data_IF_228508182860
#
_entry.id   IF_228508182860
#
_cell.length_a   1.000
_cell.length_b   1.000
_cell.length_c   1.000
_cell.angle_alpha   90.00
_cell.angle_beta   90.00
_cell.angle_gamma   90.00
#
_symmetry.space_group_name_H-M   'P 1'
#
loop_
_entity.id
_entity.type
_entity.pdbx_description
1 polymer ?
#
# COMPACT_ATOMS: atom_id res chain seq x y z
N UNK A 1 -10.19 -1.61 -7.07
CA UNK A 1 -9.71 -1.08 -8.40
C UNK A 1 -8.97 0.01 -8.69
N UNK A 2 -9.24 1.56 -7.78
CA UNK A 2 -8.55 2.54 -7.88
C UNK A 2 -6.97 2.36 -6.91
N UNK A 3 -7.24 1.46 -6.25
CA UNK A 3 -6.29 0.98 -5.69
C UNK A 3 -5.79 1.51 -3.77
N UNK A 4 -7.02 2.48 -3.50
CA UNK A 4 -7.13 2.82 -2.45
C UNK A 4 -7.63 1.75 -1.48
N UNK A 5 -6.64 2.11 -0.07
CA UNK A 5 -7.57 1.16 0.79
C UNK A 5 -8.38 1.76 1.42
N UNK A 6 -9.10 0.18 2.07
CA UNK A 6 -10.07 0.42 2.85
C UNK A 6 -9.59 -0.09 4.51
N UNK A 7 -10.29 0.88 5.37
CA UNK A 7 -9.82 0.68 6.77
C UNK A 7 -10.96 -0.47 7.45
N UNK A 8 -10.79 -1.67 7.65
CA UNK A 8 -11.39 -2.39 8.63
C UNK A 8 -11.73 -2.36 10.15
N UNK A 9 -12.84 -1.73 10.75
CA UNK A 9 -12.62 -1.42 12.15
C UNK A 9 -13.81 -2.35 13.17
N UNK A 10 -13.27 -3.07 14.02
CA UNK A 10 -14.30 -4.21 15.05
C UNK A 10 -13.72 -4.32 16.34
N UNK A 11 -13.74 -3.71 17.70
CA UNK A 11 -13.58 -4.16 18.61
C UNK A 11 -14.26 -5.08 19.21
N UNK A 12 -15.37 -5.84 18.76
CA UNK A 12 -16.34 -6.53 19.51
C UNK A 12 -15.85 -8.13 19.49
N UNK A 13 -15.80 -8.48 20.33
CA UNK A 13 -15.21 -9.93 20.71
C UNK A 13 -15.62 -10.96 19.75
N UNK A 14 -16.77 -11.18 19.12
CA UNK A 14 -17.43 -11.97 18.61
C UNK A 14 -17.03 -11.54 16.58
N UNK A 15 -16.28 -10.45 16.79
CA UNK A 15 -16.17 -10.17 15.17
C UNK A 15 -14.67 -9.79 14.96
N UNK A 16 -13.89 -9.89 16.14
CA UNK A 16 -12.63 -9.17 16.00
C UNK A 16 -11.85 -10.31 14.89
N UNK A 17 -11.56 -11.86 15.56
CA UNK A 17 -10.59 -12.45 15.35
C UNK A 17 -10.74 -12.82 13.15
N UNK A 18 -12.68 -12.91 12.87
CA UNK A 18 -12.70 -13.26 11.68
C UNK A 18 -12.34 -12.01 10.78
N UNK A 19 -12.59 -10.78 11.74
CA UNK A 19 -12.04 -9.52 10.61
C UNK A 19 -10.59 -8.87 10.51
N UNK A 20 -9.64 -9.75 11.34
CA UNK A 20 -8.41 -9.71 11.21
C UNK A 20 -8.03 -10.95 10.05
N UNK A 21 -8.76 -12.07 9.93
CA UNK A 21 -8.41 -13.14 9.82
C UNK A 21 -8.48 -12.54 7.99
N UNK A 22 -10.25 -11.94 7.73
CA UNK A 22 -10.69 -11.55 6.40
C UNK A 22 -9.57 -10.34 5.40
N UNK A 23 -9.45 -9.71 6.83
CA UNK A 23 -8.81 -8.37 6.22
C UNK A 23 -7.67 -8.38 5.72
N UNK A 24 -6.63 -9.44 6.59
CA UNK A 24 -4.93 -9.94 5.97
C UNK A 24 -4.97 -10.68 5.12
N UNK A 25 -6.27 -11.59 4.62
CA UNK A 25 -6.46 -12.15 3.56
C UNK A 25 -5.72 -11.55 2.45
N UNK A 26 -6.77 -10.02 2.22
CA UNK A 26 -6.81 -9.33 1.24
C UNK A 26 -5.87 -7.54 1.22
N UNK A 27 -4.74 -8.22 2.15
CA UNK A 27 -4.06 -7.30 2.75
C UNK A 27 -4.38 -5.69 2.73
N UNK A 28 -5.93 -5.94 3.53
CA UNK A 28 -6.34 -4.37 4.29
C UNK A 28 -5.99 -3.84 5.11
N UNK A 29 -5.67 -3.10 5.78
CA UNK A 29 -5.71 -2.44 7.55
C UNK A 29 -6.88 -2.63 8.01
N UNK A 30 -6.40 -3.31 9.28
CA UNK A 30 -7.36 -3.31 10.36
C UNK A 30 -7.39 -3.15 11.38
N UNK A 31 -8.27 -2.47 12.70
CA UNK A 31 -8.19 -2.10 13.93
C UNK A 31 -9.34 -3.26 14.59
N UNK A 32 -9.08 -3.79 15.81
CA UNK A 32 -10.07 -4.67 16.49
C UNK A 32 -9.24 -5.17 17.87
N UNK A 33 -8.60 -4.17 18.41
CA UNK A 33 -7.99 -3.98 19.63
C UNK A 33 -9.17 -2.83 20.76
N UNK A 34 -8.32 -1.83 19.93
CA UNK A 34 -9.50 -0.81 20.53
C UNK A 34 -8.66 0.36 19.38
N UNK A 35 -9.90 1.25 19.01
CA UNK A 35 -9.80 2.66 18.35
C UNK A 35 -9.17 3.62 19.14
N UNK A 36 -8.09 3.90 19.06
CA UNK A 36 -7.33 5.23 19.79
C UNK A 36 -8.45 6.40 19.29
N UNK A 37 -8.66 7.33 20.02
CA UNK A 37 -9.36 8.88 19.73
C UNK A 37 -8.34 9.33 18.71
N UNK A 38 -9.10 10.09 18.23
CA UNK A 38 -7.66 11.07 16.72
C UNK A 38 -6.73 10.15 15.81
N UNK A 39 -7.43 8.57 15.36
CA UNK A 39 -6.53 8.00 14.60
C UNK A 39 -7.37 8.57 13.23
N UNK A 40 -7.92 9.13 12.82
CA UNK A 40 -7.62 10.00 11.36
C UNK A 40 -7.46 11.03 11.59
N UNK A 41 -8.28 11.62 12.28
CA UNK A 41 -8.02 13.00 12.52
C UNK A 41 -6.86 13.74 13.32
N UNK A 42 -6.47 12.91 14.01
CA UNK A 42 -4.54 13.03 14.38
C UNK A 42 -3.88 11.72 13.66
N UNK A 43 -3.97 12.03 12.63
CA UNK A 43 -3.07 10.70 11.58
C UNK A 43 -1.47 10.94 12.15
N UNK A 44 -0.87 11.94 12.14
CA UNK A 44 0.50 12.30 12.03
C UNK A 44 1.07 11.75 13.46
N UNK A 45 -0.03 11.98 14.35
CA UNK A 45 0.13 11.24 15.69
C UNK A 45 0.63 9.96 16.37
N UNK A 46 -0.73 9.05 15.12
CA UNK A 46 -0.82 8.01 15.06
C UNK A 46 0.72 7.53 14.44
N UNK A 47 0.95 8.07 13.28
CA UNK A 47 2.36 7.40 12.48
C UNK A 47 3.34 7.77 13.19
N UNK A 48 3.11 8.39 14.05
CA UNK A 48 4.92 8.92 15.26
C UNK A 48 5.05 7.83 16.24
N UNK A 49 3.69 7.39 16.86
CA UNK A 49 3.31 5.97 17.81
C UNK A 49 3.85 4.72 16.71
N UNK A 50 3.21 4.75 15.36
CA UNK A 50 3.71 3.83 14.35
C UNK A 50 5.54 3.34 14.33
N UNK A 51 6.03 4.71 14.24
CA UNK A 51 7.94 4.50 13.60
C UNK A 51 8.26 4.95 14.92
N UNK A 52 7.74 4.54 16.37
CA UNK A 52 8.49 4.36 17.35
C UNK A 52 8.45 3.04 17.41
N UNK A 53 7.46 2.41 16.91
CA UNK A 53 6.86 0.49 17.01
C UNK A 53 8.76 0.48 16.33
N UNK A 54 8.54 0.66 14.74
CA UNK A 54 9.42 0.46 14.14
C UNK A 54 11.03 0.79 14.66
N UNK A 55 11.63 2.21 15.08
CA UNK A 55 12.54 2.37 16.02
C UNK A 55 13.01 1.67 17.14
N UNK A 56 12.04 0.74 18.26
CA UNK A 56 12.75 0.07 19.16
C UNK A 56 12.86 -1.66 18.43
N UNK A 57 12.19 -1.70 17.38
CA UNK A 57 12.40 -2.98 16.68
C UNK A 57 14.17 -2.95 15.69
N UNK A 58 14.76 -1.53 15.32
CA UNK A 58 15.74 -1.60 14.81
C UNK A 58 16.35 -1.70 15.81
N UNK A 59 16.56 -0.96 17.10
CA UNK A 59 17.28 -1.05 18.32
C UNK A 59 17.42 -2.47 18.84
N UNK A 60 16.63 -3.34 18.75
CA UNK A 60 16.52 -4.65 19.33
C UNK A 60 17.39 -5.45 18.14
N UNK A 61 17.33 -4.88 17.01
CA UNK A 61 18.19 -5.87 15.86
C UNK A 61 19.88 -4.81 16.00
N UNK A 62 19.97 -3.62 16.14
CA UNK A 62 21.20 -3.48 16.10
C UNK A 62 22.12 -4.10 17.75
N UNK A 63 21.38 -4.92 18.34
CA UNK A 63 22.27 -4.97 18.82
C UNK A 63 22.17 -3.77 20.67
N UNK A 64 21.85 -2.48 20.58
CA UNK A 64 21.87 -1.64 21.47
C UNK A 64 21.15 -1.99 22.93
N UNK A 65 20.29 -2.89 22.94
CA UNK A 65 19.87 -3.48 24.32
C UNK A 65 20.58 -4.38 25.36
N UNK A 66 22.02 -4.46 24.73
CA UNK A 66 23.02 -4.93 25.66
C UNK A 66 23.45 -4.36 26.82
N UNK A 67 23.60 -2.89 26.53
CA UNK A 67 23.87 -1.99 27.20
C UNK A 67 22.79 -1.60 28.80
N UNK A 68 21.68 -1.81 28.27
CA UNK A 68 20.82 -1.62 28.89
C UNK A 68 20.44 -2.45 30.38
N UNK A 69 19.56 -2.09 31.23
CA UNK A 69 19.35 -3.09 32.15
C UNK A 69 18.32 -3.75 31.62
N UNK A 70 18.22 -5.16 33.15
CA UNK A 70 16.74 -5.95 32.55
C UNK A 70 15.97 -4.68 32.44
N UNK A 71 15.73 -4.05 33.70
CA UNK A 71 14.35 -4.10 34.03
C UNK A 71 13.87 -3.01 32.70
N UNK A 72 15.19 -1.94 32.18
CA UNK A 72 14.23 -1.42 31.00
C UNK A 72 14.05 -1.80 29.61
N UNK A 73 15.00 -3.06 29.67
CA UNK A 73 13.93 -3.98 28.21
C UNK A 73 13.61 -4.31 28.52
N UNK A 74 12.83 -4.87 29.81
CA UNK A 74 11.09 -5.50 29.90
C UNK A 74 10.06 -4.04 29.83
N UNK A 75 10.78 -2.46 30.26
CA UNK A 75 9.70 -1.91 30.08
C UNK A 75 9.18 -1.23 28.55
N UNK A 76 10.67 -1.56 27.70
CA UNK A 76 10.70 -1.35 26.54
C UNK A 76 9.79 -2.39 25.46
N UNK A 77 10.06 -3.60 25.82
CA UNK A 77 9.60 -5.12 25.45
C UNK A 77 7.96 -4.63 25.47
N UNK A 78 7.62 -4.65 26.81
CA UNK A 78 6.05 -4.27 27.01
C UNK A 78 5.41 -3.00 26.65
N UNK A 79 6.32 -2.10 26.14
CA UNK A 79 5.49 -0.88 25.36
C UNK A 79 5.55 -1.16 23.78
N UNK A 80 6.29 -2.14 23.47
CA UNK A 80 6.69 -2.36 21.59
C UNK A 80 5.53 -3.48 21.85
N UNK A 81 5.15 -4.63 22.67
CA UNK A 81 4.38 -5.33 22.53
C UNK A 81 2.54 -4.70 22.84
N UNK A 82 2.49 -3.45 23.41
CA UNK A 82 1.29 -2.72 23.80
C UNK A 82 1.26 -2.12 22.47
N UNK A 83 2.28 -1.28 21.65
CA UNK A 83 1.80 -0.83 20.14
C UNK A 83 1.34 -1.47 19.26
N UNK A 84 2.44 -3.16 19.44
CA UNK A 84 2.54 -3.98 18.00
C UNK A 84 0.85 -4.60 18.00
N UNK A 85 -0.03 -4.64 19.42
CA UNK A 85 -1.22 -5.21 19.38
C UNK A 85 -2.02 -4.12 18.84
N UNK A 86 -1.89 -2.38 19.50
CA UNK A 86 -2.89 -1.68 19.17
C UNK A 86 -2.69 -1.07 17.37
N UNK A 87 -1.24 -1.33 16.88
CA UNK A 87 -1.06 -0.35 15.56
C UNK A 87 -0.17 -1.40 14.08
N UNK A 88 -0.12 -2.61 14.73
CA UNK A 88 0.54 -3.58 13.95
C UNK A 88 -0.25 -3.60 12.78
N UNK A 89 -1.69 -4.18 12.71
CA UNK A 89 -2.34 -4.03 11.28
C UNK A 89 -2.37 -2.84 10.45
N UNK A 90 -2.11 -1.75 11.07
CA UNK A 90 -2.20 -0.29 10.48
C UNK A 90 -0.56 0.21 10.08
N UNK A 91 0.64 -0.63 10.66
CA UNK A 91 1.81 -0.41 10.25
C UNK A 91 2.03 -0.26 8.72
N UNK A 92 1.51 -0.28 7.84
CA UNK A 92 1.53 -0.14 6.46
C UNK A 92 1.19 1.05 5.56
N UNK A 93 0.30 1.77 6.83
CA UNK A 93 -1.35 2.91 6.13
C UNK A 93 -0.09 4.20 6.12
N UNK A 94 0.17 4.39 4.98
CA UNK A 94 0.93 5.44 4.64
C UNK A 94 -0.17 6.98 5.12
N UNK A 95 -1.08 6.98 4.56
CA UNK A 95 -1.83 7.56 4.12
C UNK A 95 -3.52 7.59 4.66
N UNK A 96 -4.19 8.34 4.65
CA UNK A 96 -5.81 8.02 5.52
C UNK A 96 -6.54 7.09 4.14
N UNK A 97 -7.02 6.06 5.02
CA UNK A 97 -8.25 5.32 4.30
C UNK A 97 -8.99 5.78 3.18
N UNK A 98 -9.51 5.47 2.14
CA UNK A 98 -10.66 5.70 1.58
C UNK A 98 -11.72 5.21 1.64
N UNK A 99 -12.27 4.23 2.69
CA UNK A 99 -13.30 4.10 3.13
C UNK A 99 -13.23 3.46 4.44
N UNK A 100 -13.92 3.15 5.07
CA UNK A 100 -14.12 2.70 6.11
C UNK A 100 -15.04 1.42 6.17
N UNK A 101 -14.53 0.38 6.68
CA UNK A 101 -15.89 -0.79 6.69
C UNK A 101 -15.94 -1.24 8.40
N UNK A 102 -17.26 -1.09 9.08
CA UNK A 102 -17.14 -0.90 10.88
C UNK A 102 -18.18 -2.09 10.88
N UNK A 103 -17.58 -2.83 11.88
CA UNK A 103 -18.75 -3.94 12.28
C UNK A 103 -19.45 -3.50 14.02
N UNK A 104 -20.54 -2.73 13.90
CA UNK A 104 -20.88 -2.52 15.33
C UNK A 104 -20.54 -1.18 15.50
N UNK A 105 -21.63 -0.31 14.91
CA UNK A 105 -21.63 1.25 14.79
C UNK A 105 -22.11 1.63 15.89
N UNK A 106 -22.46 1.68 16.93
CA UNK A 106 -22.83 1.90 17.99
C UNK A 106 -21.37 1.70 18.83
N UNK A 107 -20.64 0.66 18.99
CA UNK A 107 -19.47 0.44 19.72
C UNK A 107 -18.55 1.54 19.20
N UNK A 108 -18.51 1.60 17.81
CA UNK A 108 -17.32 1.75 16.81
C UNK A 108 -17.70 3.65 16.69
N UNK A 109 -18.79 4.20 17.59
CA UNK A 109 -19.08 5.62 17.28
C UNK A 109 -18.04 6.90 17.18
N UNK A 110 -17.15 6.49 17.56
CA UNK A 110 -15.71 7.69 17.86
C UNK A 110 -15.36 7.26 16.27
N UNK A 111 -15.09 5.99 15.64
CA UNK A 111 -14.47 6.05 14.62
C UNK A 111 -15.26 6.85 13.56
N UNK A 112 -16.96 6.37 12.99
CA UNK A 112 -17.71 6.86 12.31
C UNK A 112 -18.27 8.66 12.44
N UNK A 113 -17.60 9.21 13.85
CA UNK A 113 -17.56 10.32 13.72
C UNK A 113 -16.42 11.18 13.29
N UNK A 114 -15.33 10.67 12.88
CA UNK A 114 -13.88 10.92 12.95
C UNK A 114 -14.11 10.58 11.33
N UNK A 115 -14.41 9.61 11.08
CA UNK A 115 -14.68 9.37 9.37
C UNK A 115 -15.26 10.19 9.39
N UNK A 116 -16.59 10.80 9.37
CA UNK A 116 -17.70 12.24 8.98
C UNK A 116 -17.07 13.58 8.80
N UNK A 117 -16.18 14.16 9.65
CA UNK A 117 -15.12 15.13 9.89
C UNK A 117 -14.52 15.03 8.99
N UNK A 118 -14.06 13.79 8.07
CA UNK A 118 -12.84 13.95 7.48
C UNK A 118 -13.68 13.78 5.49
N UNK A 119 -14.71 13.23 6.17
CA UNK A 119 -15.53 13.20 4.49
C UNK A 119 -15.41 11.42 4.17
N UNK A 120 -14.85 11.08 4.89
CA UNK A 120 -14.52 9.50 3.97
C UNK A 120 -15.50 8.34 4.51
N UNK A 121 -16.01 7.78 3.32
CA UNK A 121 -17.37 7.36 2.86
C UNK A 121 -17.35 6.05 4.12
N UNK A 122 -18.24 5.65 4.90
CA UNK A 122 -18.43 4.78 6.11
C UNK A 122 -18.80 3.73 5.13
N UNK A 123 -18.81 2.54 5.48
CA UNK A 123 -19.91 0.89 5.33
C UNK A 123 -20.21 0.68 6.64
N UNK A 124 -21.32 0.31 7.25
CA UNK A 124 -21.62 -0.21 8.44
C UNK A 124 -22.22 -1.19 8.65
N UNK A 125 -21.97 -2.64 9.64
CA UNK A 125 -22.84 -3.44 9.76
C UNK A 125 -23.43 -2.90 10.56
N UNK A 126 -25.44 -2.62 10.53
CA UNK A 126 -26.39 -2.02 11.26
C UNK A 126 -27.12 -3.43 11.68
N UNK A 127 -27.24 -3.40 13.20
CA UNK A 127 -28.03 -4.34 13.51
C UNK A 127 -29.00 -3.53 14.50
N UNK A 128 -30.33 -3.75 15.14
CA UNK A 128 -31.74 -3.01 15.44
C UNK A 128 -30.92 -2.00 17.06
N UNK A 129 -29.73 -2.25 17.21
CA UNK A 129 -29.45 -1.29 18.53
C UNK A 129 -28.46 0.75 17.56
N UNK A 130 -28.40 -0.21 16.56
CA UNK A 130 -28.09 1.16 15.92
C UNK A 130 -28.63 2.14 14.80
N UNK A 131 -28.09 3.60 15.09
CA UNK A 131 -28.96 4.40 14.32
C UNK A 131 -28.58 3.79 12.16
N UNK A 132 -29.32 3.94 11.37
CA UNK A 132 -28.94 3.59 10.34
C UNK A 132 -28.30 5.16 9.49
N UNK A 133 -28.59 6.05 10.04
CA UNK A 133 -28.56 7.43 9.68
C UNK A 133 -27.15 7.66 9.85
N UNK A 134 -26.36 7.25 10.72
CA UNK A 134 -24.90 7.19 11.23
C UNK A 134 -23.84 7.11 10.16
N UNK A 135 -24.10 6.13 9.07
CA UNK A 135 -23.48 5.75 8.41
C UNK A 135 -23.63 6.00 6.74
N UNK A 136 -22.64 6.24 5.60
CA UNK A 136 -23.06 6.27 4.09
C UNK A 136 -23.31 5.58 3.69
N UNK A 137 -23.05 3.64 4.07
CA UNK A 137 -23.78 3.03 2.99
C UNK A 137 -24.02 1.44 4.53
N UNK A 138 -25.40 1.49 4.85
CA UNK A 138 -26.14 0.71 5.80
C UNK A 138 -26.08 -0.77 5.05
N UNK A 139 -25.81 -1.81 5.95
CA UNK A 139 -25.67 -3.12 5.67
C UNK A 139 -26.82 -3.79 7.29
N UNK A 140 -27.89 -4.44 6.32
CA UNK A 140 -28.81 -4.66 7.55
C UNK A 140 -28.12 -5.90 7.66
N UNK A 141 -27.44 -6.38 9.29
CA UNK A 141 -27.49 -7.56 9.47
C UNK A 141 -27.47 -7.58 11.47
N UNK A 142 -27.12 -8.56 11.51
CA UNK A 142 -26.80 -9.37 12.67
C UNK A 142 -25.75 -9.04 13.25
N UNK A 143 -25.27 -8.36 14.19
CA UNK A 143 -23.29 -8.18 14.26
C UNK A 143 -23.03 -9.08 15.24
N UNK A 144 -24.04 -9.91 16.10
CA UNK A 144 -23.81 -10.77 17.00
C UNK A 144 -23.39 -11.90 16.46
N UNK A 145 -23.97 -12.59 15.25
CA UNK A 145 -23.47 -13.92 14.72
C UNK A 145 -22.31 -13.57 14.07
N UNK A 146 -21.75 -14.96 14.78
CA UNK A 146 -19.91 -14.87 14.00
C UNK A 146 -20.45 -15.42 12.95
N UNK A 147 -21.43 -16.40 12.25
CA UNK A 147 -21.77 -16.47 10.36
C UNK A 147 -22.16 -15.28 10.06
N UNK A 148 -23.19 -14.93 10.45
CA UNK A 148 -23.70 -13.65 9.71
C UNK A 148 -22.80 -12.54 9.42
N UNK A 149 -21.90 -11.90 10.07
CA UNK A 149 -20.43 -10.71 10.06
C UNK A 149 -19.41 -11.96 9.03
N UNK A 150 -19.67 -13.10 9.18
CA UNK A 150 -18.47 -14.19 8.40
C UNK A 150 -18.88 -13.75 6.55
N UNK A 151 -19.92 -14.44 6.53
CA UNK A 151 -20.72 -14.13 5.35
C UNK A 151 -20.56 -13.27 4.50
N UNK A 152 -20.52 -11.98 5.17
CA UNK A 152 -21.07 -10.57 4.81
C UNK A 152 -19.72 -9.90 4.28
N UNK A 153 -18.55 -10.14 5.11
CA UNK A 153 -17.22 -10.14 5.27
C UNK A 153 -16.40 -10.26 4.01
N UNK A 154 -16.61 -11.66 3.80
CA UNK A 154 -16.52 -12.70 2.48
C UNK A 154 -17.05 -12.35 0.97
N UNK A 155 -18.31 -11.92 1.26
CA UNK A 155 -18.53 -10.88 0.26
C UNK A 155 -17.77 -9.90 -0.34
N UNK A 156 -17.51 -9.68 1.00
CA UNK A 156 -16.91 -7.60 0.74
C UNK A 156 -15.79 -8.00 0.27
N UNK A 157 -14.90 -9.02 1.24
CA UNK A 157 -13.53 -9.13 0.72
C UNK A 157 -12.93 -9.82 -0.70
N UNK A 158 -14.23 -10.70 -1.53
CA UNK A 158 -14.26 -11.51 -2.47
C UNK A 158 -13.96 -10.29 -3.24
N UNK A 159 -15.33 -9.28 -3.44
CA UNK A 159 -15.14 -8.07 -4.46
C UNK A 159 -14.05 -7.09 -4.29
N UNK A 160 -13.38 -7.25 -2.88
CA UNK A 160 -12.04 -6.57 -3.00
C UNK A 160 -10.93 -7.01 -3.76
N UNK A 161 -10.61 -8.43 -3.66
CA UNK A 161 -10.00 -9.17 -4.12
C UNK A 161 -10.32 -9.24 -5.85
N UNK A 162 -11.06 -9.75 -6.17
CA UNK A 162 -11.53 -8.89 -8.24
C UNK A 162 -10.67 -7.60 -8.51
N UNK A 163 -11.06 -6.82 -8.01
CA UNK A 163 -11.00 -5.43 -7.69
C UNK A 163 -9.15 -5.18 -7.64
N UNK A 164 -8.68 -5.68 -6.42
CA UNK A 164 -7.23 -5.77 -7.04
C UNK A 164 -6.02 -6.80 -7.72
N UNK A 165 -6.87 -7.76 -8.41
CA UNK A 165 -6.88 -9.01 -9.24
C UNK A 165 -6.61 -7.39 -10.53
N UNK A 166 -7.95 -7.42 -11.08
CA UNK A 166 -8.36 -6.75 -12.02
C UNK A 166 -7.07 -5.09 -12.25
N UNK A 167 -6.82 -4.33 -11.08
CA UNK A 167 -6.12 -3.31 -10.97
C UNK A 167 -4.04 -3.86 -11.46
N UNK A 168 -3.85 -5.29 -11.14
CA UNK A 168 -2.72 -5.93 -11.44
C UNK A 168 -2.75 -6.05 -12.96
N UNK A 169 -3.56 -6.44 -13.24
CA UNK A 169 -3.44 -6.75 -14.73
C UNK A 169 -3.58 -5.52 -15.68
N UNK A 170 -4.85 -4.34 -15.23
CA UNK A 170 -4.40 -2.94 -15.82
C UNK A 170 -2.27 -2.66 -15.75
N UNK A 171 -1.93 -2.69 -14.43
CA UNK A 171 -0.92 -2.14 -14.46
C UNK A 171 0.06 -3.01 -15.42
N UNK A 172 -0.02 -4.05 -15.70
CA UNK A 172 0.79 -4.90 -16.41
C UNK A 172 0.90 -4.64 -17.47
N UNK A 173 -0.40 -4.29 -17.77
CA UNK A 173 -0.97 -3.87 -19.30
C UNK A 173 -0.28 -2.25 -19.92
N UNK A 174 -0.16 -1.53 -18.94
CA UNK A 174 0.50 -0.16 -18.83
C UNK A 174 1.84 -0.67 -18.78
N UNK A 175 2.44 -1.10 -18.31
CA UNK A 175 4.12 -1.41 -18.00
C UNK A 175 4.46 -1.66 -19.46
N UNK A 176 3.79 -2.94 -20.19
CA UNK A 176 3.77 -3.44 -21.35
C UNK A 176 3.72 -2.53 -22.45
N UNK A 177 2.99 -1.89 -22.48
CA UNK A 177 2.58 -0.63 -23.59
C UNK A 177 4.03 0.48 -23.54
N UNK A 178 4.08 0.96 -21.66
CA UNK A 178 4.71 1.76 -21.91
C UNK A 178 6.54 0.99 -22.35
N UNK A 179 6.79 0.08 -22.19
CA UNK A 179 7.87 -0.69 -22.78
C UNK A 179 7.96 -0.85 -24.37
N UNK A 180 6.67 -1.06 -25.10
CA UNK A 180 6.68 -0.87 -26.67
C UNK A 180 6.82 0.86 -27.38
N UNK A 181 6.37 1.46 -26.38
CA UNK A 181 6.43 2.80 -26.53
C UNK A 181 7.78 3.38 -26.72
N UNK A 182 8.55 3.07 -25.56
CA UNK A 182 10.04 3.09 -25.45
C UNK A 182 10.99 2.45 -26.40
N UNK A 183 10.61 1.37 -26.91
CA UNK A 183 11.23 0.68 -27.91
C UNK A 183 11.88 2.13 -29.09
N UNK A 184 13.18 1.79 -29.17
CA UNK A 184 13.86 2.38 -29.88
C UNK A 184 13.08 2.13 -31.77
N UNK A 185 12.25 3.08 -32.35
CA UNK A 185 11.49 2.46 -33.39
C UNK A 185 12.88 2.31 -34.55
N UNK A 186 13.89 1.13 -35.05
CA UNK A 186 14.11 1.24 -35.90
C UNK A 186 13.72 1.74 -37.47
N UNK A 187 14.74 2.69 -37.91
CA UNK A 187 14.69 3.39 -38.75
C UNK A 187 15.36 2.61 -39.94
N UNK A 188 14.58 1.78 -40.71
CA UNK A 188 14.47 0.74 -41.57
C UNK A 188 14.98 1.77 -42.89
N UNK A 189 16.30 2.41 -43.07
CA UNK A 189 17.07 2.87 -44.03
C UNK A 189 16.78 2.00 -45.06
N UNK A 190 15.93 2.54 -46.37
CA UNK A 190 15.88 1.75 -47.23
C UNK A 190 16.74 2.04 -48.48
N UNK A 191 17.69 1.50 -48.36
CA UNK A 191 18.56 1.32 -49.49
C UNK A 191 17.78 1.64 -51.11
N UNK A 192 18.11 2.56 -51.45
CA UNK A 192 18.01 3.11 -52.77
C UNK A 192 18.70 2.83 -53.77
N UNK A 193 18.72 1.89 -54.33
CA UNK A 193 19.69 1.53 -55.64
C UNK A 193 19.14 2.25 -56.63
N UNK A 194 20.23 2.76 -57.28
CA UNK A 194 20.19 3.50 -58.44
C UNK A 194 21.72 3.14 -59.01
N UNK A 195 21.90 2.69 -60.32
CA UNK A 195 22.64 2.14 -61.22
C UNK A 195 22.73 3.26 -62.12
N UNK A 196 24.04 3.95 -62.55
CA UNK A 196 24.69 4.46 -63.86
C UNK A 196 25.99 4.51 -63.53
N UNK A 197 26.61 3.28 -64.26
CA UNK A 197 27.27 3.18 -65.78
C UNK A 197 28.22 4.76 -65.38
N UNK A 198 29.69 4.38 -66.29
CA UNK A 198 30.49 4.86 -66.61
C UNK A 198 31.69 5.94 -66.69
N UNK A 199 32.86 5.92 -66.35
CA UNK A 199 33.52 6.57 -67.53
C UNK A 199 35.30 6.61 -66.77
N UNK A 200 35.95 5.88 -67.07
CA UNK A 200 37.17 5.93 -67.74
C UNK A 200 38.00 7.16 -66.61
N UNK A 201 39.54 6.35 -66.62
CA UNK A 201 40.97 7.09 -66.82
C UNK A 201 41.53 8.01 -65.81
N UNK A 202 42.33 8.22 -65.42
CA UNK A 202 43.74 7.99 -65.38
C UNK A 202 44.79 8.93 -64.39
N UNK A 203 45.47 7.78 -63.47
CA UNK A 203 47.04 8.46 -63.89
C UNK A 203 47.36 9.53 -62.50
N UNK A 204 47.56 9.38 -61.84
CA UNK A 204 49.33 8.87 -61.33
C UNK A 204 49.78 9.89 -59.87
N UNK A 205 50.54 8.95 -59.01
CA UNK A 205 51.76 9.38 -58.14
C UNK A 205 51.86 10.35 -57.56
N UNK A 206 52.01 10.29 -56.07
CA UNK A 206 53.70 10.01 -55.72
C UNK A 206 53.39 10.29 -54.04
N UNK A 207 53.66 9.45 -53.77
CA UNK A 207 54.11 9.15 -51.79
C UNK A 207 55.56 10.01 -51.89
N UNK A 208 56.23 10.66 -50.67
CA UNK A 208 55.88 10.30 -49.21
C UNK A 208 56.62 10.90 -48.20
N UNK A 209 56.57 10.41 -47.29
CA UNK A 209 57.02 10.41 -45.67
C UNK A 209 57.51 12.48 -45.47
N UNK A 210 57.13 12.26 -43.90
CA UNK A 210 58.37 11.64 -42.69
C UNK A 210 57.75 12.61 -41.51
N UNK A 211 57.71 11.61 -40.62
CA UNK A 211 58.37 12.09 -39.17
C UNK A 211 57.64 13.44 -38.74
N UNK A 212 57.61 13.42 -37.24
CA UNK A 212 58.01 13.19 -35.80
C UNK A 212 56.72 13.44 -34.83
N UNK A 213 57.12 12.43 -33.57
CA UNK A 213 56.85 13.43 -32.48
C UNK A 213 58.13 13.86 -31.84
N UNK A 214 58.45 14.57 -30.42
CA UNK A 214 57.48 14.05 -29.46
C UNK A 214 57.08 15.28 -28.03
N UNK A 215 56.81 14.96 -27.28
CA UNK A 215 56.92 15.34 -25.23
C UNK A 215 56.61 16.47 -24.94
N UNK A 216 55.93 16.22 -24.14
CA UNK A 216 56.04 16.80 -22.88
C UNK A 216 56.11 18.14 -22.01
N UNK A 217 54.82 18.09 -21.58
CA UNK A 217 54.82 18.76 -20.01
C UNK A 217 53.83 18.69 -19.47
#
# INVERSE_FOLDING_TARGET
KSGKRILFVSTKKQAKDIVAEKAAAVNMPYVTERWPGGMLTNFPTIRKAVKKMANIDKLTADGTFSNLSKREILQISRQRAKLEKNFGSIADLTRLPAALFIVDVMKEHIAVKEAHRLDIPVFGIVDTNSDPNSVDHVIPANDDAKQSIEVILDACCAAIAEGLEERKAEKVDQEAKEVEEKAPRKRTTRARKEKSEEGVEAESATTPATEETPKAE
#
